data_IF_954042819490
#
_entry.id   IF_954042819490
#
_cell.length_a   1.000
_cell.length_b   1.000
_cell.length_c   1.000
_cell.angle_alpha   90.00
_cell.angle_beta   90.00
_cell.angle_gamma   90.00
#
_symmetry.space_group_name_H-M   'P 1'
#
loop_
_entity.id
_entity.type
_entity.pdbx_description
1 polymer ?
#
# COMPACT_ATOMS: atom_id res chain seq x y z
N UNK A 1 3.43 -22.05 -11.35
CA UNK A 1 3.18 -20.70 -12.08
C UNK A 1 4.86 -20.73 -11.78
N UNK A 2 5.64 -19.73 -12.86
CA UNK A 2 6.70 -19.65 -12.64
C UNK A 2 7.11 -18.64 -11.83
N UNK A 3 7.81 -18.47 -11.00
CA UNK A 3 7.69 -17.09 -9.78
C UNK A 3 8.20 -15.78 -10.45
N UNK A 4 8.97 -16.02 -11.24
CA UNK A 4 9.38 -14.66 -12.68
C UNK A 4 7.91 -13.96 -12.75
N UNK A 5 7.28 -14.29 -13.03
CA UNK A 5 5.59 -14.20 -13.77
C UNK A 5 4.94 -13.31 -12.76
N UNK A 6 4.97 -13.45 -11.28
CA UNK A 6 4.52 -12.71 -10.55
C UNK A 6 5.28 -11.76 -10.07
N UNK A 7 6.73 -11.73 -10.07
CA UNK A 7 7.39 -10.51 -9.62
C UNK A 7 7.53 -9.50 -10.74
N UNK A 8 6.51 -9.45 -11.99
CA UNK A 8 6.33 -8.14 -12.53
C UNK A 8 5.24 -7.11 -12.12
N UNK A 9 5.37 -6.14 -11.72
CA UNK A 9 4.87 -5.14 -11.19
C UNK A 9 3.36 -4.95 -11.38
N UNK A 10 3.26 -5.24 -12.41
CA UNK A 10 1.47 -4.97 -13.24
C UNK A 10 1.05 -6.44 -12.47
N UNK A 11 1.24 -7.66 -12.33
CA UNK A 11 0.86 -8.68 -12.24
C UNK A 11 0.92 -8.56 -10.66
N UNK A 12 1.75 -8.33 -9.56
CA UNK A 12 1.70 -8.56 -8.40
C UNK A 12 0.46 -7.00 -8.17
N UNK A 13 0.21 -5.82 -8.92
CA UNK A 13 -0.40 -4.63 -8.37
C UNK A 13 -1.96 -5.69 -8.77
N UNK A 14 -2.11 -6.32 -9.99
CA UNK A 14 -3.39 -7.14 -10.07
C UNK A 14 -3.46 -8.13 -9.25
N UNK A 15 -2.95 -8.55 -8.46
CA UNK A 15 -3.04 -9.24 -7.53
C UNK A 15 -3.58 -8.54 -6.11
N UNK A 16 -2.76 -7.96 -5.79
CA UNK A 16 -2.90 -6.56 -4.88
C UNK A 16 -4.70 -6.00 -4.74
N UNK A 17 -4.96 -5.86 -6.44
CA UNK A 17 -6.21 -5.36 -6.42
C UNK A 17 -7.28 -6.73 -6.19
N UNK A 18 -6.93 -7.54 -6.55
CA UNK A 18 -8.08 -8.73 -5.67
C UNK A 18 -8.15 -9.08 -4.66
N UNK A 19 -6.94 -9.07 -3.85
CA UNK A 19 -6.62 -9.79 -2.69
C UNK A 19 -7.06 -8.43 -1.66
N UNK A 20 -6.98 -7.49 -1.81
CA UNK A 20 -7.28 -6.25 -0.70
C UNK A 20 -8.76 -6.10 -1.13
N UNK A 21 -8.53 -5.69 -2.46
CA UNK A 21 -10.39 -5.24 -3.09
C UNK A 21 -11.79 -6.50 -2.36
N UNK A 22 -10.50 -7.84 -2.60
CA UNK A 22 -12.14 -8.31 -2.25
C UNK A 22 -12.21 -8.34 -0.66
N UNK A 23 -10.67 -8.92 0.43
CA UNK A 23 -11.29 -8.21 2.03
C UNK A 23 -11.65 -7.25 2.21
N UNK A 24 -11.55 -5.97 1.37
CA UNK A 24 -13.03 -4.90 1.70
C UNK A 24 -13.84 -4.84 1.01
N UNK A 25 -14.69 -6.41 0.08
CA UNK A 25 -15.86 -6.58 -0.04
C UNK A 25 -16.24 -7.53 1.04
N UNK A 26 -15.61 -8.35 1.45
CA UNK A 26 -15.88 -9.25 2.74
C UNK A 26 -15.99 -8.49 3.94
N UNK A 27 -15.49 -7.30 4.16
CA UNK A 27 -15.42 -6.28 5.57
C UNK A 27 -16.57 -5.72 5.18
N UNK A 28 -17.67 -5.46 4.36
CA UNK A 28 -18.41 -4.46 4.21
C UNK A 28 -19.62 -5.57 3.86
N UNK A 29 -20.08 -6.81 3.78
CA UNK A 29 -20.84 -8.37 2.91
C UNK A 29 -21.94 -7.75 4.21
N UNK A 30 -22.11 -7.33 4.94
CA UNK A 30 -23.17 -7.12 6.32
C UNK A 30 -24.22 -5.93 5.37
N UNK A 31 -23.26 -5.08 4.83
CA UNK A 31 -24.01 -3.63 4.65
C UNK A 31 -24.88 -3.57 3.16
N UNK A 32 -24.95 -4.97 2.20
CA UNK A 32 -25.19 -4.98 0.76
C UNK A 32 -23.83 -4.81 -0.04
N UNK A 33 -24.96 -5.11 -1.09
CA UNK A 33 -24.08 -5.89 -2.39
C UNK A 33 -23.52 -4.38 -3.11
N UNK A 34 -24.15 -3.29 -3.21
CA UNK A 34 -23.64 -2.12 -3.40
C UNK A 34 -22.14 -1.65 -2.49
N UNK A 35 -22.31 -1.48 -1.51
CA UNK A 35 -21.60 -0.54 -0.53
C UNK A 35 -20.49 -1.95 -0.71
N UNK A 36 -20.57 -3.28 -0.76
CA UNK A 36 -19.42 -4.26 -0.94
C UNK A 36 -18.53 -4.29 -1.80
N UNK A 37 -19.00 -3.43 -2.97
CA UNK A 37 -18.39 -3.41 -4.73
C UNK A 37 -17.68 -2.22 -4.35
N UNK A 38 -18.31 -1.03 -3.95
CA UNK A 38 -17.68 0.23 -4.13
C UNK A 38 -16.43 0.20 -2.83
N UNK A 39 -16.46 -0.40 -1.98
CA UNK A 39 -14.81 -1.00 -0.89
C UNK A 39 -14.51 -1.80 -1.72
N UNK A 40 -14.93 -2.56 -2.43
CA UNK A 40 -13.80 -3.46 -3.47
C UNK A 40 -13.52 -2.78 -4.28
N UNK A 41 -13.67 -1.45 -5.39
CA UNK A 41 -13.03 -0.45 -5.83
C UNK A 41 -11.96 0.20 -5.66
N UNK A 42 -12.89 0.72 -3.89
CA UNK A 42 -12.12 1.58 -3.70
C UNK A 42 -10.54 0.82 -3.24
N UNK A 43 -10.78 0.00 -2.15
CA UNK A 43 -9.53 -0.62 -1.65
C UNK A 43 -8.28 -1.01 -2.76
N UNK A 44 -9.27 -2.06 -3.76
CA UNK A 44 -8.49 -2.89 -5.03
C UNK A 44 -8.01 -1.71 -6.04
N UNK A 45 -7.93 -0.53 -6.05
CA UNK A 45 -7.73 0.54 -7.33
C UNK A 45 -6.39 1.38 -6.02
N UNK A 46 -6.65 1.43 -5.20
CA UNK A 46 -5.38 1.55 -4.21
C UNK A 46 -4.66 0.80 -4.06
N UNK A 47 -4.64 -0.33 -4.02
CA UNK A 47 -3.97 -0.97 -3.56
C UNK A 47 -3.07 -1.39 -4.91
N UNK A 48 -3.75 -1.95 -5.94
CA UNK A 48 -3.38 -1.77 -7.63
C UNK A 48 -2.06 -0.68 -7.49
N UNK A 49 -2.47 0.73 -7.43
CA UNK A 49 -1.59 2.13 -7.86
C UNK A 49 -0.47 1.98 -6.94
N UNK A 50 -0.67 1.57 -5.21
CA UNK A 50 0.35 2.08 -4.11
C UNK A 50 1.38 0.70 -5.05
N UNK A 51 0.76 -0.53 -5.27
CA UNK A 51 1.65 -1.53 -5.45
C UNK A 51 2.94 -1.05 -7.08
N UNK A 52 2.61 -0.68 -7.94
CA UNK A 52 3.02 -0.20 -8.81
C UNK A 52 4.23 1.48 -8.43
N UNK A 53 3.86 2.16 -7.13
CA UNK A 53 4.26 4.00 -7.51
C UNK A 53 4.97 3.31 -5.87
N UNK A 54 4.33 3.13 -5.16
CA UNK A 54 5.10 3.49 -3.72
C UNK A 54 6.38 3.16 -3.67
N UNK A 55 6.94 1.94 -4.21
CA UNK A 55 8.53 1.59 -3.80
C UNK A 55 9.34 2.55 -5.11
N UNK A 56 9.24 3.13 -5.77
CA UNK A 56 9.54 4.00 -6.58
C UNK A 56 9.49 5.60 -5.95
N UNK A 57 8.18 5.75 -5.24
CA UNK A 57 8.10 6.71 -4.46
C UNK A 57 9.46 6.89 -3.47
N UNK A 58 9.37 6.04 -2.36
CA UNK A 58 9.88 5.30 -1.64
C UNK A 58 11.31 6.05 -1.08
N UNK A 59 11.92 5.54 -2.38
CA UNK A 59 13.54 5.07 -3.08
C UNK A 59 13.97 6.59 -3.74
N UNK A 60 13.01 7.74 -4.37
CA UNK A 60 13.26 8.90 -4.72
C UNK A 60 12.92 9.78 -3.36
N UNK A 61 12.29 9.34 -2.66
CA UNK A 61 12.51 10.65 -1.18
C UNK A 61 13.34 10.07 -0.28
N UNK A 62 13.58 9.09 -0.65
CA UNK A 62 15.15 8.73 0.36
C UNK A 62 16.72 9.05 -0.60
N UNK A 63 16.19 8.86 -1.72
CA UNK A 63 17.66 9.82 -2.73
C UNK A 63 17.49 10.96 -2.00
N UNK A 64 16.61 11.99 -1.99
CA UNK A 64 16.06 13.61 -1.57
C UNK A 64 16.41 13.59 -0.20
N UNK A 65 16.33 12.89 0.70
CA UNK A 65 16.59 13.44 1.96
C UNK A 65 17.48 12.42 2.68
N UNK A 66 18.16 11.68 1.91
CA UNK A 66 19.30 10.88 2.48
C UNK A 66 19.48 10.02 3.33
N UNK A 67 20.40 9.22 3.42
CA UNK A 67 20.16 8.04 4.40
C UNK A 67 20.43 7.65 6.18
N UNK A 68 20.43 8.74 6.69
CA UNK A 68 20.36 8.93 7.83
C UNK A 68 19.32 8.55 8.52
N UNK A 69 19.84 8.20 10.08
CA UNK A 69 18.53 7.45 10.58
C UNK A 69 16.79 8.45 10.59
N UNK A 70 17.60 9.40 10.70
CA UNK A 70 16.38 10.50 10.77
C UNK A 70 15.39 10.83 9.18
N UNK A 71 16.59 10.93 8.45
CA UNK A 71 16.06 10.71 7.14
C UNK A 71 15.11 9.50 6.69
N UNK A 72 15.74 8.23 7.03
CA UNK A 72 14.65 6.97 7.20
C UNK A 72 13.37 7.39 8.02
N UNK A 73 13.21 8.21 9.32
CA UNK A 73 12.36 8.07 9.77
C UNK A 73 11.45 8.67 9.42
N UNK A 74 11.75 9.82 8.75
CA UNK A 74 10.69 11.04 7.71
C UNK A 74 10.09 10.24 6.54
N UNK A 75 10.91 9.39 5.47
CA UNK A 75 10.81 8.41 4.34
C UNK A 75 9.34 7.66 4.22
N UNK A 76 9.63 7.19 6.14
CA UNK A 76 8.92 5.79 6.43
C UNK A 76 7.41 6.55 7.10
N UNK A 77 7.44 7.84 8.21
CA UNK A 77 6.21 8.18 8.44
C UNK A 77 5.50 8.95 7.24
N UNK A 78 6.52 9.21 6.14
CA UNK A 78 5.72 10.54 4.84
C UNK A 78 4.85 8.92 4.29
N UNK A 79 5.31 7.82 4.16
CA UNK A 79 5.03 6.98 3.37
C UNK A 79 3.62 6.19 3.99
N UNK A 80 3.92 6.24 5.63
CA UNK A 80 3.02 5.35 5.94
C UNK A 80 1.30 6.50 6.51
N UNK A 81 1.97 7.56 6.19
CA UNK A 81 0.68 9.16 6.31
C UNK A 81 -0.08 8.87 5.11
N UNK A 82 0.72 8.74 3.89
CA UNK A 82 -0.49 8.49 2.73
C UNK A 82 -0.74 7.20 2.41
N UNK A 83 -0.18 5.99 3.02
CA UNK A 83 -0.75 4.83 2.90
C UNK A 83 -2.06 4.89 4.05
N UNK A 84 -2.04 5.43 4.94
CA UNK A 84 -3.28 5.82 5.64
C UNK A 84 -4.61 6.85 5.18
N UNK A 85 -3.96 7.74 4.68
CA UNK A 85 -4.78 8.84 4.39
C UNK A 85 -5.70 8.95 3.02
N UNK A 86 -5.08 8.56 2.26
CA UNK A 86 -5.36 8.33 1.03
C UNK A 86 -6.38 7.15 0.75
N UNK A 87 -6.42 6.22 1.18
CA UNK A 87 -7.73 5.22 1.34
C UNK A 87 -8.56 5.46 2.50
N UNK A 88 -8.24 6.19 3.58
CA UNK A 88 -9.38 6.55 4.56
C UNK A 88 -10.48 7.47 3.71
N UNK A 89 -9.38 8.75 3.44
CA UNK A 89 -10.63 9.71 2.64
C UNK A 89 -11.51 9.04 1.74
N UNK A 90 -10.66 8.48 1.04
CA UNK A 90 -11.93 7.75 -0.23
C UNK A 90 -13.21 7.11 0.52
N UNK A 91 -12.46 6.04 1.19
CA UNK A 91 -13.50 5.30 2.26
C UNK A 91 -14.68 6.14 2.69
N UNK A 92 -14.40 7.24 3.49
CA UNK A 92 -15.19 8.25 4.31
C UNK A 92 -15.86 9.08 2.93
N UNK A 93 -15.57 9.42 2.08
CA UNK A 93 -16.26 10.20 0.65
C UNK A 93 -17.10 9.27 0.66
N UNK A 94 -16.95 8.03 0.55
CA UNK A 94 -17.96 6.89 0.04
C UNK A 94 -18.46 6.25 1.09
N UNK A 95 -19.06 6.87 1.93
CA UNK A 95 -19.29 6.49 3.16
C UNK A 95 -19.45 4.60 3.47
N UNK A 96 -18.09 4.49 2.75
CA UNK A 96 -18.13 2.97 3.25
C UNK A 96 -17.92 2.22 4.78
N UNK A 97 -18.88 1.70 5.43
CA UNK A 97 -18.82 0.95 6.66
C UNK A 97 -17.23 0.12 6.82
N UNK A 98 -17.04 0.32 8.08
CA UNK A 98 -15.74 -0.98 8.23
C UNK A 98 -14.42 -0.19 8.23
N UNK A 99 -14.37 1.31 7.99
CA UNK A 99 -12.84 1.19 6.78
C UNK A 99 -11.54 1.04 7.68
N UNK A 100 -11.18 0.93 9.00
CA UNK A 100 -10.16 0.40 9.83
C UNK A 100 -9.96 -1.19 9.55
N UNK A 101 -11.30 -1.83 9.42
CA UNK A 101 -10.67 -3.04 9.01
C UNK A 101 -10.55 -3.58 7.51
N UNK A 102 -11.20 -2.54 6.34
CA UNK A 102 -10.57 -2.69 5.35
C UNK A 102 -9.56 -2.61 5.02
N UNK A 103 -8.77 -1.52 5.59
CA UNK A 103 -7.48 -1.05 5.57
C UNK A 103 -6.63 -2.21 6.05
N UNK A 104 -6.97 -2.40 6.75
CA UNK A 104 -5.49 -3.36 7.91
C UNK A 104 -5.16 -4.38 7.49
N UNK A 105 -4.72 -5.16 6.32
CA UNK A 105 -3.90 -5.73 6.21
C UNK A 105 -3.13 -5.04 4.78
N UNK A 106 -4.21 -3.76 4.47
CA UNK A 106 -2.59 -3.33 3.21
C UNK A 106 -1.90 -2.22 3.93
N UNK A 107 -3.00 -1.67 5.55
CA UNK A 107 -1.36 -1.16 6.04
C UNK A 107 -0.23 -1.88 6.69
N UNK A 108 -0.44 -3.07 7.46
CA UNK A 108 0.26 -4.46 7.88
C UNK A 108 1.55 -4.12 7.12
N UNK A 109 0.94 -4.74 5.20
CA UNK A 109 2.15 -5.35 4.02
C UNK A 109 2.50 -4.29 3.74
N UNK A 110 1.78 -3.37 3.54
CA UNK A 110 2.45 -1.98 3.07
C UNK A 110 3.11 -1.15 3.94
N UNK A 111 3.35 -1.37 5.48
CA UNK A 111 4.47 -0.50 6.12
C UNK A 111 5.53 -1.44 6.15
N UNK A 112 5.88 -2.78 6.54
CA UNK A 112 6.75 -3.95 5.79
C UNK A 112 7.08 -3.76 4.88
N UNK A 113 6.88 -3.36 3.42
CA UNK A 113 7.19 -3.74 2.57
C UNK A 113 8.35 -2.27 2.47
N UNK A 114 7.48 -0.91 3.19
CA UNK A 114 8.38 0.49 2.81
C UNK A 114 9.47 0.34 3.59
N UNK A 115 9.34 -0.35 5.00
CA UNK A 115 10.65 -0.68 6.08
C UNK A 115 11.73 -1.44 5.39
N UNK A 116 11.65 -2.36 4.73
CA UNK A 116 12.26 -3.34 3.99
C UNK A 116 13.00 -2.60 2.95
N UNK A 117 12.18 -1.88 2.41
CA UNK A 117 12.75 -1.01 1.62
C UNK A 117 14.19 0.13 2.03
N UNK A 118 13.56 0.25 2.99
CA UNK A 118 14.37 1.41 3.44
C UNK A 118 15.46 1.28 4.07
N UNK A 119 15.52 -0.41 4.86
CA UNK A 119 16.66 -0.86 5.19
C UNK A 119 17.50 -1.49 3.66
N UNK A 120 17.30 -1.75 2.57
CA UNK A 120 17.96 -2.08 1.91
C UNK A 120 18.61 -1.03 1.02
N UNK A 121 18.10 0.32 0.62
CA UNK A 121 18.55 1.43 0.18
C UNK A 121 19.64 1.64 1.22
N UNK A 122 19.72 2.09 2.38
CA UNK A 122 20.63 2.07 3.46
C UNK A 122 22.20 1.18 3.33
N UNK A 123 21.63 -0.04 2.91
CA UNK A 123 22.87 -0.87 2.26
C UNK A 123 23.65 -0.69 1.32
N UNK A 124 22.98 -0.46 0.55
CA UNK A 124 23.68 0.04 -1.33
C UNK A 124 24.45 1.47 -1.24
N UNK A 125 23.81 2.50 -0.35
CA UNK A 125 24.56 3.83 -0.29
C UNK A 125 25.93 3.29 0.70
N UNK A 126 26.32 2.17 1.80
CA UNK A 126 26.95 2.01 2.75
C UNK A 126 28.65 1.23 1.80
N UNK A 127 28.04 0.60 0.61
CA UNK A 127 28.76 -0.22 -0.49
C UNK A 127 29.67 0.51 -1.28
N UNK A 128 29.48 2.19 -1.81
CA UNK A 128 30.13 3.02 -2.54
C UNK A 128 30.78 3.59 -1.94
#
# INVERSE_FOLDING_TARGET
MPLNILLKPHVSALFAFIGYGSWAALSNSSFGWSTSMVALMIQGSFAFTSTLLLGRFTLQLSHRLGTSRRAQTTVWLISLTLLVSIPLSLHLLAGTPNTLRTMLPGLLIGNLYVFGLLRTASISVTTQ
#
